data_IF_287413059846
#
_entry.id   IF_287413059846
#
_cell.length_a   1.000
_cell.length_b   1.000
_cell.length_c   1.000
_cell.angle_alpha   90.00
_cell.angle_beta   90.00
_cell.angle_gamma   90.00
#
_symmetry.space_group_name_H-M   'P 1'
#
loop_
_entity.id
_entity.type
_entity.pdbx_description
1 polymer ?
#
# COMPACT_ATOMS: atom_id res chain seq x y z
N UNK A 1 -2.74 12.24 -0.27
CA UNK A 1 -2.87 13.07 0.94
C UNK A 1 -1.34 12.50 1.43
N UNK A 2 -1.42 13.67 2.80
CA UNK A 2 0.39 13.22 3.06
C UNK A 2 0.47 12.70 3.88
N UNK A 3 1.45 11.90 3.99
CA UNK A 3 1.38 10.62 4.90
C UNK A 3 2.31 11.46 6.85
N UNK A 4 1.16 11.93 7.22
CA UNK A 4 1.75 12.18 8.74
C UNK A 4 0.81 11.58 9.58
N UNK A 5 1.57 11.93 11.07
CA UNK A 5 0.38 11.36 11.97
C UNK A 5 -1.36 11.96 12.50
N UNK A 6 -1.21 13.42 11.96
CA UNK A 6 -2.45 14.06 12.20
C UNK A 6 -3.60 13.94 11.03
N UNK A 7 -2.75 13.64 9.58
CA UNK A 7 -3.75 12.87 8.81
C UNK A 7 -4.42 11.49 8.68
N UNK A 8 -3.32 10.70 9.40
CA UNK A 8 -3.42 9.29 9.78
C UNK A 8 -4.55 9.05 10.62
N UNK A 9 -4.44 9.74 12.24
CA UNK A 9 -5.70 9.98 13.10
C UNK A 9 -6.93 9.93 12.63
N UNK A 10 -7.10 10.86 11.59
CA UNK A 10 -8.14 11.76 10.96
C UNK A 10 -9.14 10.59 10.18
N UNK A 11 -8.48 9.51 9.74
CA UNK A 11 -8.80 8.66 9.08
C UNK A 11 -10.33 7.72 9.44
N UNK A 12 -11.03 6.87 9.00
CA UNK A 12 -11.62 6.12 9.42
C UNK A 12 -10.88 4.75 9.85
N UNK A 13 -11.07 3.77 10.70
CA UNK A 13 -10.23 2.67 11.35
C UNK A 13 -11.09 1.63 10.39
N UNK A 14 -10.93 1.39 9.20
CA UNK A 14 -11.30 0.43 8.22
C UNK A 14 -10.64 -0.76 7.87
N UNK A 15 -10.43 -1.27 7.14
CA UNK A 15 -9.76 -2.73 6.83
C UNK A 15 -10.01 -1.91 4.89
N UNK A 16 -8.47 -2.10 4.36
CA UNK A 16 -8.64 -1.46 3.00
C UNK A 16 -7.16 -1.56 2.21
N UNK A 17 -6.73 -1.34 1.30
CA UNK A 17 -5.76 -1.32 0.20
C UNK A 17 -4.90 0.14 0.46
N UNK A 18 -3.81 0.53 0.56
CA UNK A 18 -2.68 1.33 0.15
C UNK A 18 -2.03 1.15 -0.62
N UNK A 19 -1.49 2.51 -1.15
CA UNK A 19 -0.25 2.62 -1.65
C UNK A 19 0.35 3.94 -0.82
N UNK A 20 1.69 3.60 -0.62
CA UNK A 20 2.47 4.45 -0.16
C UNK A 20 3.50 5.11 -0.90
N UNK A 21 3.79 6.24 -0.80
CA UNK A 21 4.74 7.39 -1.72
C UNK A 21 5.79 8.26 -1.38
N UNK A 22 6.69 8.36 -2.36
CA UNK A 22 8.03 9.13 -1.64
C UNK A 22 7.49 10.37 -2.47
N UNK A 23 8.03 11.87 -2.54
CA UNK A 23 7.06 13.31 -3.23
C UNK A 23 7.14 13.52 -4.35
N UNK A 24 7.89 12.67 -5.25
CA UNK A 24 8.13 12.54 -6.19
C UNK A 24 7.27 11.63 -6.69
N UNK A 25 6.05 11.00 -6.10
CA UNK A 25 5.25 10.02 -6.62
C UNK A 25 5.81 8.27 -6.60
N UNK A 26 7.21 8.24 -6.97
CA UNK A 26 7.27 6.66 -6.35
C UNK A 26 6.97 6.17 -5.36
N UNK A 27 6.45 4.69 -5.55
CA UNK A 27 5.47 3.96 -4.67
C UNK A 27 6.27 3.36 -4.31
N UNK A 28 6.33 3.30 -3.18
CA UNK A 28 7.72 2.73 -1.68
C UNK A 28 6.87 1.06 -1.37
N UNK A 29 5.38 1.89 -1.02
CA UNK A 29 4.77 0.37 -1.00
C UNK A 29 3.28 0.06 -1.51
N UNK A 30 2.80 -0.78 -1.72
CA UNK A 30 1.37 -1.57 -2.10
C UNK A 30 0.74 -2.53 -1.02
N UNK A 31 0.02 -2.31 0.07
CA UNK A 31 -0.04 -2.65 1.16
C UNK A 31 -1.52 -3.07 1.56
N UNK A 32 -2.16 -3.63 2.26
CA UNK A 32 -3.69 -3.74 3.39
C UNK A 32 -3.40 -3.68 4.43
N UNK A 33 -4.72 -3.34 4.89
CA UNK A 33 -5.14 -3.29 6.37
C UNK A 33 -6.08 -4.59 6.48
N UNK A 34 -5.85 -5.61 6.77
CA UNK A 34 -6.45 -6.64 7.16
C UNK A 34 -7.26 -6.83 8.76
N UNK A 35 -7.31 -7.83 8.40
CA UNK A 35 -8.14 -8.61 10.51
C UNK A 35 -6.86 -8.48 11.67
N UNK A 36 -5.43 -8.66 11.15
CA UNK A 36 -4.61 -8.68 12.12
C UNK A 36 -4.06 -7.19 12.50
N UNK A 37 -4.71 -6.29 11.81
CA UNK A 37 -4.58 -4.63 12.07
C UNK A 37 -5.37 -4.14 12.62
N UNK A 38 -4.85 -3.80 14.05
CA UNK A 38 -5.83 -3.08 14.85
C UNK A 38 -6.08 -1.78 14.63
N UNK A 39 -7.01 -1.16 14.58
CA UNK A 39 -7.24 0.25 13.54
C UNK A 39 -7.16 0.30 12.03
N UNK A 40 -7.51 -1.13 11.80
CA UNK A 40 -7.29 -0.82 10.26
C UNK A 40 -6.58 -0.21 9.34
N UNK A 41 -6.98 0.77 8.16
CA UNK A 41 -5.67 0.95 7.67
C UNK A 41 -4.86 2.43 8.73
N UNK A 42 -5.46 2.81 10.04
CA UNK A 42 -4.49 3.59 10.64
C UNK A 42 -3.76 2.78 11.11
N UNK A 43 -3.26 1.79 11.98
CA UNK A 43 -2.34 1.33 12.48
C UNK A 43 -1.19 0.83 11.13
N UNK A 44 -1.69 0.42 9.84
CA UNK A 44 -1.04 -0.22 8.54
C UNK A 44 -0.22 1.41 8.14
N UNK A 45 -0.70 2.64 8.13
CA UNK A 45 -0.02 3.39 7.77
C UNK A 45 0.73 3.85 8.58
N UNK A 46 0.83 3.84 10.18
CA UNK A 46 1.79 4.19 10.75
C UNK A 46 3.15 3.16 10.85
N UNK A 47 2.81 1.65 10.53
CA UNK A 47 3.79 0.88 9.96
C UNK A 47 4.65 1.03 9.12
N UNK A 48 4.12 1.75 8.33
CA UNK A 48 5.00 2.73 6.85
C UNK A 48 5.40 3.46 7.24
N UNK A 49 5.18 4.47 7.92
CA UNK A 49 5.54 5.74 8.47
C UNK A 49 7.03 5.42 9.04
N UNK A 50 6.88 4.28 10.00
CA UNK A 50 7.92 3.77 10.92
C UNK A 50 8.84 3.23 9.91
N UNK A 51 8.34 2.06 9.19
CA UNK A 51 9.40 1.47 8.15
C UNK A 51 10.18 2.44 7.18
N UNK A 52 9.27 2.95 6.37
CA UNK A 52 10.31 4.15 5.34
C UNK A 52 10.83 5.53 6.10
N UNK A 53 10.33 5.66 7.14
CA UNK A 53 10.89 7.13 7.50
C UNK A 53 10.36 8.38 6.65
N UNK A 54 11.34 9.23 6.86
CA UNK A 54 11.29 10.37 6.02
C UNK A 54 11.18 10.22 4.47
N UNK A 55 11.59 9.13 3.79
CA UNK A 55 11.01 8.83 2.53
C UNK A 55 9.63 8.42 2.38
N UNK A 56 8.88 7.90 2.90
CA UNK A 56 7.06 8.02 2.99
C UNK A 56 6.69 9.50 2.72
N UNK A 57 6.17 9.97 2.18
CA UNK A 57 5.23 11.36 2.62
C UNK A 57 4.11 11.53 1.74
N UNK A 58 3.36 10.40 0.92
CA UNK A 58 2.31 10.90 0.69
C UNK A 58 1.41 8.93 0.63
N UNK A 59 0.19 9.20 0.47
CA UNK A 59 -0.58 7.94 0.32
C UNK A 59 -2.02 8.39 0.12
N UNK A 60 -2.47 7.13 -0.89
CA UNK A 60 -4.26 6.95 -1.02
C UNK A 60 -4.49 5.72 -0.19
N UNK A 61 -6.10 5.40 -0.51
CA UNK A 61 -6.28 3.87 -0.16
C UNK A 61 -7.58 4.08 -0.12
N UNK A 62 -7.90 2.42 -0.23
CA UNK A 62 -9.45 2.57 -0.84
C UNK A 62 -9.96 1.03 0.60
N UNK A 63 -11.02 1.74 1.14
CA UNK A 63 -11.56 1.05 2.09
C UNK A 63 -12.34 -0.54 1.02
N UNK A 64 -11.78 -1.24 2.16
CA UNK A 64 -12.55 -2.55 1.10
C UNK A 64 -12.54 -3.66 2.21
N UNK A 65 -13.76 -4.54 2.14
CA UNK A 65 -13.45 -5.74 2.96
C UNK A 65 -12.68 -7.10 1.88
N UNK A 66 -12.85 -6.91 1.02
CA UNK A 66 -12.14 -7.49 -0.22
C UNK A 66 -10.62 -7.44 -0.24
N UNK A 67 -10.06 -6.80 0.71
CA UNK A 67 -8.89 -6.52 0.85
C UNK A 67 -7.38 -7.40 -0.23
N UNK A 68 -7.96 -8.36 0.42
CA UNK A 68 -6.49 -9.26 -0.24
C UNK A 68 -6.72 -9.61 -1.39
N UNK A 69 -7.80 -9.88 -2.21
CA UNK A 69 -7.91 -9.90 -3.92
C UNK A 69 -7.55 -8.72 -4.52
N UNK A 70 -8.02 -7.18 -3.89
CA UNK A 70 -7.79 -5.95 -4.62
C UNK A 70 -6.48 -5.76 -4.12
N UNK A 71 -5.65 -6.25 -3.35
CA UNK A 71 -4.20 -6.16 -2.96
C UNK A 71 -3.32 -6.83 -4.00
N UNK A 72 -3.69 -8.28 -4.54
CA UNK A 72 -3.25 -8.91 -5.72
C UNK A 72 -3.49 -8.12 -7.07
N UNK A 73 -4.75 -7.73 -7.21
CA UNK A 73 -4.97 -6.42 -8.23
C UNK A 73 -3.54 -5.19 -8.53
N UNK A 74 -3.36 -4.94 -7.64
CA UNK A 74 -2.89 -3.59 -7.07
C UNK A 74 -1.49 -3.70 -7.51
N UNK A 75 -1.02 -4.85 -6.89
CA UNK A 75 0.63 -5.48 -6.63
C UNK A 75 0.25 -5.73 -8.59
N UNK A 76 -0.15 -6.92 -9.15
CA UNK A 76 -0.45 -7.19 -10.77
C UNK A 76 -0.22 -5.71 -11.43
N UNK A 77 -1.19 -4.75 -11.22
CA UNK A 77 -0.72 -3.38 -12.04
C UNK A 77 0.59 -2.92 -11.90
N UNK A 78 1.00 -2.42 -10.52
CA UNK A 78 2.20 -2.03 -10.28
C UNK A 78 3.32 -2.80 -11.25
N UNK A 79 3.31 -4.63 -11.44
CA UNK A 79 4.50 -5.26 -11.94
C UNK A 79 4.04 -5.07 -13.38
N UNK A 80 3.24 -4.56 -14.24
CA UNK A 80 2.85 -4.49 -15.27
C UNK A 80 3.28 -2.92 -15.80
N UNK A 81 3.01 -1.61 -14.89
CA UNK A 81 3.59 -0.60 -15.22
C UNK A 81 4.98 -0.57 -15.29
N UNK A 82 5.20 -1.31 -13.75
CA UNK A 82 6.97 -0.64 -13.77
C UNK A 82 8.00 -1.74 -13.44
N UNK A 83 7.59 -2.94 -14.13
CA UNK A 83 8.03 -4.13 -14.18
C UNK A 83 8.53 -5.24 -13.03
N UNK A 84 8.70 -3.95 -12.01
CA UNK A 84 9.29 -4.84 -10.21
C UNK A 84 8.20 -4.06 -9.54
N UNK A 85 7.95 -4.64 -8.20
CA UNK A 85 7.27 -4.42 -7.14
C UNK A 85 8.71 -3.99 -6.35
N UNK A 86 8.45 -2.91 -5.47
CA UNK A 86 9.21 -2.21 -4.44
C UNK A 86 10.08 -3.01 -3.53
N UNK A 87 11.65 -2.78 -3.25
CA UNK A 87 12.33 -3.64 -2.78
C UNK A 87 11.98 -4.82 -1.73
N UNK A 88 11.38 -4.44 -0.99
CA UNK A 88 10.65 -4.70 -0.05
C UNK A 88 9.82 -5.76 -0.35
N UNK A 89 8.88 -5.83 -1.19
CA UNK A 89 8.02 -6.65 -1.76
C UNK A 89 7.96 -7.67 -2.79
N UNK A 90 9.63 -7.80 -3.34
CA UNK A 90 10.05 -8.16 -4.23
C UNK A 90 9.67 -9.62 -4.75
N UNK A 91 9.01 -10.13 -3.02
CA UNK A 91 8.94 -11.45 -3.04
C UNK A 91 7.62 -11.97 -3.16
N UNK A 92 6.91 -10.74 -3.18
CA UNK A 92 5.60 -11.16 -3.79
C UNK A 92 5.22 -11.16 -5.30
N UNK A 93 6.29 -10.80 -6.36
CA UNK A 93 6.14 -11.17 -7.61
C UNK A 93 6.23 -12.56 -8.14
N UNK A 94 6.71 -13.56 -7.02
CA UNK A 94 7.10 -14.85 -7.60
C UNK A 94 4.96 -15.61 -7.47
N UNK A 95 3.96 -14.84 -6.42
CA UNK A 95 2.81 -15.05 -6.38
C UNK A 95 1.65 -14.44 -6.64
N UNK A 96 2.01 -13.42 -7.12
CA UNK A 96 0.59 -12.75 -7.88
C UNK A 96 0.93 -13.16 -9.37
N UNK A 97 -0.04 -13.23 -9.98
CA UNK A 97 -0.62 -13.38 -11.81
C UNK A 97 0.35 -12.44 -12.60
N UNK A 98 0.01 -12.63 -13.84
CA UNK A 98 0.84 -10.97 -14.55
C UNK A 98 -0.57 -11.04 -15.40
N UNK A 99 -0.39 -9.52 -16.09
CA UNK A 99 -1.36 -9.11 -16.47
C UNK A 99 -0.74 -9.14 -18.02
N UNK A 100 -1.26 -9.64 -19.34
CA UNK A 100 -0.65 -9.81 -20.58
C UNK A 100 -0.47 -8.13 -20.72
N UNK A 101 0.13 -7.84 -21.59
CA UNK A 101 0.12 -6.15 -22.64
C UNK A 101 -1.28 -6.87 -23.75
N UNK A 102 -1.90 -5.91 -23.74
CA UNK A 102 -2.83 -5.61 -25.61
C UNK A 102 -1.97 -5.54 -26.19
#
# INVERSE_FOLDING_TARGET
>A
MDLDGETIASLPAQLGVYHVADADGTVLSVGYAGATHLFGIRSALEEELAFHGSRATKFRFEFTSNYRSRWDELLMLHLHDFGQLPSHQQAEQSRVGRLSPD
#
